data_IF_817899877932
#
_entry.id   IF_817899877932
#
_cell.length_a   1.000
_cell.length_b   1.000
_cell.length_c   1.000
_cell.angle_alpha   90.00
_cell.angle_beta   90.00
_cell.angle_gamma   90.00
#
_symmetry.space_group_name_H-M   'P 1'
#
loop_
_entity.id
_entity.type
_entity.pdbx_description
1 polymer ?
#
# COMPACT_ATOMS: atom_id res chain seq x y z
N UNK A 1 2.28 30.03 14.94
CA UNK A 1 2.80 30.21 13.69
C UNK A 1 1.97 28.77 13.22
N UNK A 2 1.07 28.91 12.37
CA UNK A 2 0.24 27.90 11.47
C UNK A 2 0.55 27.89 9.84
N UNK A 3 1.17 27.16 9.89
CA UNK A 3 1.25 26.86 8.34
C UNK A 3 1.95 24.87 8.07
N UNK A 4 1.39 24.42 7.64
CA UNK A 4 2.04 22.67 6.99
C UNK A 4 0.78 21.90 6.85
N UNK A 5 -0.43 22.35 6.51
CA UNK A 5 -2.13 21.33 6.81
C UNK A 5 -2.64 21.43 6.08
N UNK A 6 -2.36 21.95 4.57
CA UNK A 6 -2.91 22.35 3.19
C UNK A 6 -2.79 21.20 1.77
N UNK A 7 -2.40 20.09 1.91
CA UNK A 7 -1.57 19.38 0.75
C UNK A 7 -2.63 18.05 0.68
N UNK A 8 -3.36 18.14 1.73
CA UNK A 8 -4.62 16.69 1.57
C UNK A 8 -5.69 17.08 1.46
N UNK A 9 -6.25 18.05 1.30
CA UNK A 9 -7.82 18.70 1.31
C UNK A 9 -8.23 18.25 -0.52
N UNK A 10 -7.93 16.95 -0.90
CA UNK A 10 -8.57 16.79 -1.71
C UNK A 10 -8.95 14.88 -1.62
N UNK A 11 -9.43 14.57 -0.66
CA UNK A 11 -10.13 13.29 -0.97
C UNK A 11 -11.58 13.73 -1.69
N UNK A 12 -11.60 14.06 -2.85
CA UNK A 12 -12.71 14.05 -3.42
C UNK A 12 -12.90 12.70 -3.94
N UNK A 13 -14.46 12.58 -4.53
CA UNK A 13 -14.77 11.01 -5.12
C UNK A 13 -14.15 10.35 -6.29
N UNK A 14 -12.84 11.25 -6.72
CA UNK A 14 -12.41 10.38 -8.02
C UNK A 14 -11.26 9.54 -7.51
N UNK A 15 -10.34 9.52 -6.24
CA UNK A 15 -9.54 8.56 -5.56
C UNK A 15 -10.43 7.84 -5.20
N UNK A 16 -11.09 7.88 -4.37
CA UNK A 16 -12.00 6.70 -3.89
C UNK A 16 -12.68 6.09 -4.99
N UNK A 17 -12.97 6.44 -6.04
CA UNK A 17 -13.37 5.63 -7.81
C UNK A 17 -11.53 4.98 -8.09
N UNK A 18 -11.09 5.33 -7.93
CA UNK A 18 -9.63 4.71 -8.90
C UNK A 18 -9.56 3.79 -7.61
N UNK A 19 -9.49 4.11 -6.27
CA UNK A 19 -9.47 2.51 -5.68
C UNK A 19 -10.24 1.52 -5.51
N UNK A 20 -11.05 1.84 -6.07
CA UNK A 20 -11.98 1.07 -6.35
C UNK A 20 -11.70 -0.21 -7.26
N UNK A 21 -11.55 0.28 -8.51
CA UNK A 21 -10.81 -0.44 -9.84
C UNK A 21 -9.88 -1.15 -9.50
N UNK A 22 -8.78 -0.48 -8.69
CA UNK A 22 -7.70 -1.86 -8.79
C UNK A 22 -8.11 -2.52 -7.13
N UNK A 23 -9.22 -2.63 -6.69
CA UNK A 23 -9.16 -3.63 -5.42
C UNK A 23 -9.09 -4.99 -6.13
N UNK A 24 -9.69 -5.55 -7.18
CA UNK A 24 -9.54 -6.80 -7.11
C UNK A 24 -7.80 -7.30 -7.68
N UNK A 25 -6.96 -6.59 -8.16
CA UNK A 25 -5.40 -6.80 -8.27
C UNK A 25 -4.99 -6.59 -7.00
N UNK A 26 -5.41 -5.48 -5.92
CA UNK A 26 -5.05 -5.73 -4.29
C UNK A 26 -5.74 -6.90 -3.74
N UNK A 27 -6.22 -7.56 -4.05
CA UNK A 27 -7.00 -9.27 -3.66
C UNK A 27 -6.66 -10.43 -3.90
N UNK A 28 -6.12 -10.00 -5.00
CA UNK A 28 -5.48 -11.25 -5.48
C UNK A 28 -4.01 -10.93 -5.41
N UNK A 29 -3.52 -10.01 -5.55
CA UNK A 29 -2.06 -9.73 -4.72
C UNK A 29 -2.07 -10.83 -3.19
N UNK A 30 -2.58 -10.21 -2.91
CA UNK A 30 -2.69 -10.19 -0.88
C UNK A 30 -3.18 -11.93 -1.00
N UNK A 31 -4.28 -12.57 -1.95
CA UNK A 31 -3.98 -13.72 -1.73
C UNK A 31 -2.93 -14.78 -2.24
N UNK A 32 -2.29 -14.00 -2.96
CA UNK A 32 -0.98 -14.84 -4.06
C UNK A 32 0.19 -15.15 -2.68
N UNK A 33 0.14 -13.99 -1.46
CA UNK A 33 1.61 -13.60 -0.84
C UNK A 33 0.72 -14.49 0.43
N UNK A 34 -0.32 -15.07 0.27
CA UNK A 34 -0.95 -14.63 1.75
C UNK A 34 -0.87 -13.61 2.93
N UNK A 35 -1.10 -12.28 2.41
CA UNK A 35 -1.19 -11.08 3.47
C UNK A 35 -2.44 -11.55 3.76
N UNK A 36 -2.50 -10.62 5.27
CA UNK A 36 -3.62 -10.54 6.41
C UNK A 36 -3.99 -9.63 5.78
N UNK A 37 -5.74 -9.14 5.83
CA UNK A 37 -6.64 -8.30 6.04
C UNK A 37 -5.82 -6.77 6.33
N UNK A 38 -4.84 -6.66 7.53
CA UNK A 38 -4.40 -5.85 7.73
C UNK A 38 -3.02 -5.20 7.01
N UNK A 39 -2.43 -6.23 7.08
CA UNK A 39 -1.35 -5.94 6.09
C UNK A 39 -1.69 -5.81 4.41
N UNK A 40 -2.77 -5.89 3.71
CA UNK A 40 -3.67 -5.30 2.67
C UNK A 40 -3.87 -3.95 2.95
N UNK A 41 -4.12 -3.31 3.88
CA UNK A 41 -4.54 -2.52 3.80
C UNK A 41 -3.26 -1.31 4.26
N UNK A 42 -2.05 -1.93 4.87
CA UNK A 42 -0.78 -1.62 4.75
C UNK A 42 -0.24 -1.17 3.43
N UNK A 43 -0.14 -2.61 2.31
CA UNK A 43 0.04 -2.20 1.10
C UNK A 43 -0.77 -1.34 0.31
N UNK A 44 -1.73 -1.03 0.10
CA UNK A 44 -3.03 -0.59 -0.50
C UNK A 44 -2.36 1.01 -0.04
N UNK A 45 -2.04 1.65 1.35
CA UNK A 45 -1.65 3.01 1.61
C UNK A 45 -0.10 2.94 1.00
N UNK A 46 0.74 2.12 1.29
CA UNK A 46 2.14 2.10 0.81
C UNK A 46 2.24 2.43 -0.42
N UNK A 47 1.42 1.68 -1.39
CA UNK A 47 1.58 2.05 -2.60
C UNK A 47 0.84 3.15 -3.86
N UNK A 48 -0.14 3.73 -2.71
CA UNK A 48 -1.21 4.92 -3.59
C UNK A 48 -0.69 6.37 -3.03
N UNK A 49 0.12 6.25 -1.82
CA UNK A 49 -0.41 7.64 -0.67
C UNK A 49 0.67 8.63 -1.35
N UNK A 50 2.09 7.29 -0.96
CA UNK A 50 3.72 8.21 -1.31
C UNK A 50 3.35 8.40 0.06
N UNK A 51 3.16 8.52 1.52
CA UNK A 51 3.48 8.78 2.65
C UNK A 51 4.49 8.14 3.13
N UNK A 52 5.19 8.72 4.43
CA UNK A 52 6.12 7.98 5.45
C UNK A 52 5.67 7.33 6.12
N UNK A 53 6.57 6.37 6.78
CA UNK A 53 5.80 5.28 7.61
C UNK A 53 5.60 5.69 9.23
N UNK A 54 5.65 6.78 9.59
CA UNK A 54 5.04 7.44 10.50
C UNK A 54 3.71 8.47 10.70
N UNK A 55 3.40 8.82 8.65
CA UNK A 55 2.38 9.22 8.62
C UNK A 55 1.17 7.52 8.07
N UNK A 56 1.53 7.30 7.34
CA UNK A 56 1.14 5.82 7.19
C UNK A 56 0.40 5.48 8.70
N UNK A 57 1.85 5.25 9.75
CA UNK A 57 1.17 5.05 10.99
C UNK A 57 -0.18 5.58 11.48
N UNK A 58 -0.13 6.96 11.60
CA UNK A 58 -1.18 8.10 11.89
C UNK A 58 -2.29 7.63 11.36
N UNK A 59 -2.43 7.17 10.14
CA UNK A 59 -3.47 7.26 9.53
C UNK A 59 -4.30 5.71 9.25
N UNK A 60 -3.67 4.73 10.05
CA UNK A 60 -3.90 3.38 10.27
C UNK A 60 -4.43 3.34 11.89
N UNK A 61 -4.10 4.82 12.81
CA UNK A 61 -4.25 4.34 14.32
C UNK A 61 -3.48 4.08 14.88
N UNK A 62 -2.25 3.44 14.02
CA UNK A 62 -1.37 2.57 15.10
C UNK A 62 0.13 2.84 15.24
N UNK A 63 1.10 2.72 15.94
CA UNK A 63 1.94 2.88 16.64
C UNK A 63 3.16 2.76 15.16
N UNK A 64 4.47 3.82 14.97
CA UNK A 64 5.39 3.73 14.04
C UNK A 64 6.31 2.25 14.20
N UNK A 65 6.00 1.63 15.24
CA UNK A 65 6.56 0.02 15.68
C UNK A 65 5.63 -0.87 15.13
N UNK A 66 4.38 -0.68 15.35
CA UNK A 66 3.52 -1.90 14.68
C UNK A 66 3.50 -1.58 13.40
N UNK A 67 3.43 -0.28 12.54
CA UNK A 67 3.84 -0.45 11.34
C UNK A 67 4.82 -1.35 10.41
N UNK A 68 6.27 -0.92 11.16
CA UNK A 68 7.15 -1.84 10.59
C UNK A 68 7.48 -2.73 11.07
N UNK A 69 6.54 -3.38 12.05
CA UNK A 69 6.35 -5.31 11.66
C UNK A 69 5.72 -5.86 10.96
N UNK A 70 4.40 -4.79 10.70
CA UNK A 70 3.65 -5.33 9.58
C UNK A 70 4.70 -5.09 8.24
N UNK A 71 4.96 -4.69 7.74
CA UNK A 71 6.16 -4.14 6.79
C UNK A 71 7.31 -5.42 7.07
N UNK A 72 7.74 -5.70 8.00
CA UNK A 72 8.81 -6.72 7.97
C UNK A 72 8.06 -8.72 7.97
N UNK A 73 6.56 -8.43 8.09
CA UNK A 73 5.88 -9.74 7.66
C UNK A 73 5.63 -9.79 6.54
N UNK A 74 5.10 -8.95 5.71
CA UNK A 74 4.77 -8.40 4.41
C UNK A 74 6.44 -8.63 3.30
N UNK A 75 7.55 -8.60 3.73
CA UNK A 75 8.69 -8.55 3.09
C UNK A 75 8.72 -9.86 3.35
N UNK A 76 8.92 -10.83 4.51
CA UNK A 76 9.11 -11.81 4.44
C UNK A 76 8.24 -13.26 3.72
N UNK A 77 6.71 -12.47 3.49
CA UNK A 77 5.58 -13.62 2.91
C UNK A 77 6.33 -13.00 1.68
N UNK A 78 6.48 -11.80 0.69
CA UNK A 78 6.90 -11.39 -0.34
C UNK A 78 8.64 -11.61 -0.81
N UNK A 79 8.71 -12.48 -0.01
CA UNK A 79 10.69 -12.58 -0.13
C UNK A 79 11.44 -11.52 -0.22
N UNK A 80 10.87 -9.99 -0.19
CA UNK A 80 11.52 -8.97 -0.46
C UNK A 80 12.70 -8.35 0.62
N UNK A 81 13.44 -7.57 0.46
CA UNK A 81 14.63 -7.32 1.36
C UNK A 81 13.86 -5.59 1.69
N UNK A 82 13.16 -5.47 0.99
CA UNK A 82 12.83 -3.19 1.55
C UNK A 82 11.06 -3.38 1.07
N UNK A 83 10.69 -2.31 1.68
CA UNK A 83 9.87 -1.77 1.17
C UNK A 83 9.67 -1.01 -0.10
N UNK A 84 10.67 -0.40 -0.33
CA UNK A 84 10.98 -0.04 -1.97
C UNK A 84 10.66 -1.37 -3.08
N UNK A 85 11.53 -2.60 -2.96
CA UNK A 85 11.29 -4.00 -3.51
C UNK A 85 10.01 -4.95 -3.24
N UNK A 86 9.28 -3.93 -2.20
CA UNK A 86 7.54 -4.75 -2.53
C UNK A 86 7.01 -4.00 -3.32
N UNK A 87 6.97 -2.35 -3.13
CA UNK A 87 6.16 -1.43 -4.24
C UNK A 87 6.42 -2.55 -5.70
N UNK A 88 8.09 -2.43 -6.28
CA UNK A 88 8.46 -3.05 -7.47
C UNK A 88 7.62 -4.12 -7.14
N UNK A 89 7.79 -5.33 -6.35
CA UNK A 89 7.12 -6.87 -6.82
C UNK A 89 5.44 -6.38 -7.39
N UNK A 90 5.08 -5.17 -6.71
CA UNK A 90 3.50 -4.94 -7.10
C UNK A 90 3.30 -4.72 -8.17
N UNK A 91 4.22 -2.90 -8.28
CA UNK A 91 3.98 -3.31 -9.41
C UNK A 91 4.28 -4.09 -10.85
N UNK A 92 4.64 -4.46 -10.98
CA UNK A 92 5.57 -5.45 -11.86
C UNK A 92 3.96 -7.22 -11.93
N UNK A 93 3.10 -7.05 -10.40
CA UNK A 93 2.24 -7.72 -10.55
C UNK A 93 1.04 -7.64 -11.05
N UNK A 94 0.98 -5.42 -11.45
CA UNK A 94 0.30 -5.07 -12.05
C UNK A 94 0.17 -5.29 -13.32
N UNK A 95 1.28 -5.16 -13.91
CA UNK A 95 1.65 -4.63 -15.47
C UNK A 95 1.71 -6.50 -15.74
N UNK A 96 1.65 -7.78 -15.12
CA UNK A 96 1.65 -8.66 -15.55
C UNK A 96 0.34 -9.18 -15.69
N UNK A 97 -0.67 -8.59 -15.10
CA UNK A 97 -2.37 -8.79 -14.74
C UNK A 97 -2.99 -7.85 -15.79
N UNK A 98 -2.78 -6.66 -16.21
CA UNK A 98 -3.17 -6.06 -17.02
C UNK A 98 -2.54 -5.95 -18.49
N UNK A 99 -1.40 -6.45 -18.73
CA UNK A 99 -0.75 -6.54 -19.99
C UNK A 99 -0.47 -7.91 -20.13
N UNK A 100 -1.26 -9.01 -20.19
CA UNK A 100 -0.67 -10.30 -20.18
C UNK A 100 -0.03 -11.15 -21.16
N UNK A 101 -0.21 -9.91 -22.39
CA UNK A 101 0.98 -10.48 -23.80
C UNK A 101 2.60 -10.01 -23.99
N UNK A 102 3.20 -9.54 -23.10
CA UNK A 102 4.81 -8.57 -22.96
C UNK A 102 5.54 -9.92 -22.22
#
# INVERSE_FOLDING_TARGET
MKMLNSFFQTDGPQVQMQTTMLNPIFVSFAKKYKLTPRETQVMRILVTEGLRNDEIAAQMHISPKTLKNHLACMMKKTQTASSRSLQALFFNYVLKTLLPSV
#
